data_IF_720380453753
#
_entry.id   IF_720380453753
#
_cell.length_a   1.000
_cell.length_b   1.000
_cell.length_c   1.000
_cell.angle_alpha   90.00
_cell.angle_beta   90.00
_cell.angle_gamma   90.00
#
_symmetry.space_group_name_H-M   'P 1'
#
loop_
_entity.id
_entity.type
_entity.pdbx_description
1 polymer ?
#
# COMPACT_ATOMS: atom_id res chain seq x y z
N UNK A 1 -1.25 4.57 18.94
CA UNK A 1 0.51 4.32 18.26
C UNK A 1 0.92 5.52 18.34
N UNK A 2 2.01 6.10 19.37
CA UNK A 2 2.99 7.08 18.82
C UNK A 2 3.49 6.81 17.64
N UNK A 3 3.47 8.06 16.44
CA UNK A 3 4.35 7.49 15.62
C UNK A 3 5.97 8.06 15.61
N UNK A 4 6.35 8.55 16.85
CA UNK A 4 7.40 8.42 17.39
C UNK A 4 8.28 7.26 17.55
N UNK A 5 7.73 5.99 17.65
CA UNK A 5 8.35 4.98 18.02
C UNK A 5 8.70 4.01 16.96
N UNK A 6 8.21 4.61 15.50
CA UNK A 6 8.43 3.39 14.00
C UNK A 6 9.14 4.79 13.41
N UNK A 7 9.90 3.72 12.32
CA UNK A 7 10.20 4.55 11.63
C UNK A 7 9.73 4.51 10.20
N UNK A 8 10.40 5.53 9.39
CA UNK A 8 9.91 6.47 8.31
C UNK A 8 9.80 4.89 7.14
N UNK A 9 8.78 4.40 6.77
CA UNK A 9 8.98 3.44 5.77
C UNK A 9 9.64 3.51 4.53
N UNK A 10 10.13 4.56 4.12
CA UNK A 10 11.22 5.17 2.67
C UNK A 10 12.73 5.78 2.86
N UNK A 11 12.82 6.57 4.77
CA UNK A 11 14.20 7.16 4.58
C UNK A 11 15.12 6.09 5.87
N UNK A 12 13.78 5.21 6.88
CA UNK A 12 14.38 4.99 7.89
C UNK A 12 15.18 5.77 9.12
N UNK A 13 14.74 7.22 9.65
CA UNK A 13 14.58 7.54 10.28
C UNK A 13 13.47 7.50 10.87
N UNK A 14 13.22 8.48 12.34
CA UNK A 14 12.42 8.61 12.88
C UNK A 14 10.95 9.00 12.09
N UNK A 15 10.16 8.13 12.62
CA UNK A 15 8.76 9.12 12.12
C UNK A 15 8.10 10.09 12.76
N UNK A 16 8.02 10.93 11.97
CA UNK A 16 6.89 11.78 12.59
C UNK A 16 5.34 11.87 12.53
N UNK A 17 4.54 11.04 11.77
CA UNK A 17 3.57 11.48 11.05
C UNK A 17 2.94 10.30 10.54
N UNK A 18 1.67 9.80 11.04
CA UNK A 18 1.16 8.43 10.32
C UNK A 18 0.37 8.63 8.53
N UNK A 19 0.88 8.50 7.60
CA UNK A 19 -0.14 8.88 6.31
C UNK A 19 -0.24 7.72 5.46
N UNK A 20 -0.76 7.88 4.27
CA UNK A 20 -1.48 6.71 3.63
C UNK A 20 -1.52 5.05 3.54
N UNK A 21 -1.99 5.25 5.44
CA UNK A 21 -1.56 3.73 6.58
C UNK A 21 0.06 3.39 6.25
N UNK A 22 0.74 4.38 6.37
CA UNK A 22 2.38 4.43 6.62
C UNK A 22 2.94 5.06 7.86
N UNK A 23 3.36 4.75 8.50
CA UNK A 23 4.71 5.33 9.46
C UNK A 23 5.78 6.17 8.45
N UNK A 24 5.84 7.71 8.53
CA UNK A 24 6.93 8.31 7.76
C UNK A 24 7.42 9.90 8.32
N UNK A 25 7.92 10.14 8.03
CA UNK A 25 8.92 11.31 8.55
C UNK A 25 8.53 12.52 7.85
N UNK A 26 8.67 13.87 7.78
CA UNK A 26 8.34 14.92 6.77
C UNK A 26 9.12 15.29 5.78
N UNK A 27 9.92 14.77 5.44
CA UNK A 27 10.62 14.68 4.28
C UNK A 27 9.39 14.52 2.83
N UNK A 28 9.61 15.66 2.14
CA UNK A 28 8.73 15.27 1.17
C UNK A 28 9.07 14.61 -0.15
N UNK A 29 10.05 14.34 0.06
CA UNK A 29 10.46 12.76 -0.78
C UNK A 29 9.62 11.48 -0.38
N UNK A 30 9.85 11.55 1.03
CA UNK A 30 9.00 10.39 1.61
C UNK A 30 7.21 10.67 1.55
N UNK A 31 7.18 11.79 1.99
CA UNK A 31 5.82 12.08 1.78
C UNK A 31 4.69 12.03 -0.07
N UNK A 32 5.62 12.04 -0.65
CA UNK A 32 5.22 12.03 -2.26
C UNK A 32 5.38 10.61 -2.89
N UNK A 33 6.33 9.89 -2.24
CA UNK A 33 6.51 8.63 -2.46
C UNK A 33 5.06 8.12 -1.82
N UNK A 34 4.90 7.98 -0.68
CA UNK A 34 3.65 7.43 0.18
C UNK A 34 2.31 7.79 -0.65
N UNK A 35 2.38 9.50 -0.92
CA UNK A 35 1.20 9.92 -2.08
C UNK A 35 1.03 8.92 -3.20
N UNK A 36 2.16 9.03 -4.09
CA UNK A 36 2.07 7.86 -5.35
C UNK A 36 1.66 6.90 -5.16
N UNK A 37 2.35 5.94 -3.83
CA UNK A 37 2.37 4.91 -3.90
C UNK A 37 0.65 4.71 -3.31
N UNK A 38 -0.14 5.20 -2.33
CA UNK A 38 -1.21 4.64 -1.75
C UNK A 38 -2.14 5.93 -1.59
N UNK A 39 -1.53 7.50 -1.78
CA UNK A 39 -2.35 8.68 -1.22
C UNK A 39 -3.05 9.19 -2.36
N UNK A 40 -3.91 8.09 -2.91
CA UNK A 40 -5.07 8.44 -3.86
C UNK A 40 -6.17 7.07 -3.95
N UNK A 41 -7.35 7.31 -4.40
CA UNK A 41 -8.01 6.84 -4.93
C UNK A 41 -7.15 5.61 -5.94
N UNK A 42 -6.33 6.07 -7.10
CA UNK A 42 -5.59 5.12 -7.69
C UNK A 42 -4.63 4.87 -6.95
N UNK A 43 -4.10 4.95 -5.74
CA UNK A 43 -3.07 4.10 -4.79
C UNK A 43 -4.08 3.00 -4.32
N UNK A 44 -5.23 3.61 -3.76
CA UNK A 44 -5.88 2.51 -3.25
C UNK A 44 -6.48 1.52 -3.78
N UNK A 45 -6.35 1.94 -5.12
CA UNK A 45 -7.03 0.75 -6.11
C UNK A 45 -6.05 -0.28 -6.78
N UNK A 46 -4.84 0.53 -6.84
CA UNK A 46 -3.24 -0.14 -7.39
C UNK A 46 -2.73 -1.26 -5.93
N UNK A 47 -3.45 -0.85 -4.49
CA UNK A 47 -2.97 -1.50 -3.36
C UNK A 47 -3.86 -2.59 -3.37
N UNK A 48 -4.82 -2.47 -3.66
CA UNK A 48 -6.31 -3.32 -3.77
C UNK A 48 -6.00 -4.33 -4.82
N UNK A 49 -5.42 -3.98 -6.24
CA UNK A 49 -5.43 -5.04 -6.98
C UNK A 49 -3.77 -5.93 -6.66
N UNK A 50 -3.26 -5.51 -6.05
CA UNK A 50 -1.64 -5.79 -5.79
C UNK A 50 -2.06 -7.32 -4.09
N UNK A 51 -3.16 -6.39 -3.50
CA UNK A 51 -3.70 -7.64 -2.52
C UNK A 51 -5.01 -8.67 -3.06
N UNK A 52 -5.72 -8.21 -4.35
CA UNK A 52 -6.71 -8.97 -4.66
C UNK A 52 -5.84 -9.96 -5.44
N UNK A 53 -5.41 -10.88 -4.65
CA UNK A 53 -5.15 -12.71 -4.82
C UNK A 53 -6.32 -12.33 -5.98
N UNK A 54 -6.09 -13.73 -7.23
CA UNK A 54 -6.59 -13.86 -8.41
C UNK A 54 -8.37 -13.90 -7.65
N UNK A 55 -8.95 -12.79 -8.49
CA UNK A 55 -10.53 -13.31 -8.29
C UNK A 55 -10.98 -14.41 -8.89
N UNK A 56 -12.36 -15.18 -7.61
CA UNK A 56 -11.84 -16.30 -8.03
C UNK A 56 -12.95 -16.98 -9.30
N UNK A 57 -13.06 -15.37 -10.54
CA UNK A 57 -13.81 -15.59 -11.84
C UNK A 57 -12.78 -15.75 -12.67
N UNK A 58 -11.42 -16.31 -12.24
CA UNK A 58 -10.49 -17.30 -13.17
C UNK A 58 -10.21 -18.50 -13.41
N UNK A 59 -10.99 -18.81 -12.44
CA UNK A 59 -11.76 -20.58 -12.56
C UNK A 59 -11.41 -20.75 -14.24
N UNK A 60 -10.52 -21.21 -14.90
CA UNK A 60 -11.13 -21.48 -16.22
C UNK A 60 -12.22 -22.91 -16.03
N UNK A 61 -12.94 -22.94 -16.60
CA UNK A 61 -14.37 -23.54 -16.76
C UNK A 61 -13.77 -24.16 -17.89
N UNK A 62 -13.11 -25.25 -17.94
CA UNK A 62 -12.64 -26.72 -19.20
C UNK A 62 -11.69 -27.20 -18.32
N UNK A 63 -12.93 -28.29 -17.83
CA UNK A 63 -12.56 -29.73 -17.93
C UNK A 63 -14.09 -30.57 -17.32
N UNK A 64 -14.36 -31.13 -18.90
CA UNK A 64 -15.43 -32.36 -18.74
C UNK A 64 -16.26 -32.60 -17.98
N UNK A 65 -17.39 -32.62 -18.22
CA UNK A 65 -18.58 -33.42 -17.69
C UNK A 65 -18.53 -34.97 -18.68
N UNK A 66 -17.75 -35.74 -17.67
CA UNK A 66 -17.90 -37.08 -17.49
C UNK A 66 -18.20 -37.91 -16.20
#
# INVERSE_FOLDING_TARGET
MNPSDEKCAYCGEQATQFLFAQSICDKEGCVNQARDERGGPGGHIFEKARHAGPTIETMDFDEELD
#
